data_IF_506244149468
#
_entry.id   IF_506244149468
#
_cell.length_a   1.000
_cell.length_b   1.000
_cell.length_c   1.000
_cell.angle_alpha   90.00
_cell.angle_beta   90.00
_cell.angle_gamma   90.00
#
_symmetry.space_group_name_H-M   'P 1'
#
loop_
_entity.id
_entity.type
_entity.pdbx_description
1 polymer ?
#
# COMPACT_ATOMS: atom_id res chain seq x y z
N UNK A 1 13.36 -14.62 -18.47
CA UNK A 1 13.17 -15.72 -16.98
C UNK A 1 12.08 -16.43 -16.69
N UNK A 2 12.17 -17.28 -16.02
CA UNK A 2 10.74 -18.44 -15.86
C UNK A 2 9.85 -18.01 -14.94
N UNK A 3 10.14 -16.54 -14.67
CA UNK A 3 8.75 -15.83 -13.65
C UNK A 3 7.81 -15.09 -14.57
N UNK A 4 6.62 -15.00 -14.08
CA UNK A 4 5.32 -14.73 -14.87
C UNK A 4 5.74 -13.12 -14.76
N UNK A 5 4.93 -12.76 -16.28
CA UNK A 5 5.89 -11.11 -16.44
C UNK A 5 4.10 -10.56 -16.43
N UNK A 6 3.45 -9.88 -15.34
CA UNK A 6 2.39 -9.00 -15.48
C UNK A 6 2.19 -7.75 -16.28
N UNK A 7 1.87 -8.00 -17.41
CA UNK A 7 2.30 -7.02 -18.26
C UNK A 7 1.72 -5.30 -17.53
N UNK A 8 0.90 -5.14 -17.16
CA UNK A 8 0.32 -3.85 -16.11
C UNK A 8 1.64 -3.55 -15.42
N UNK A 9 2.66 -3.89 -15.11
CA UNK A 9 3.54 -3.82 -14.20
C UNK A 9 4.48 -3.18 -14.76
N UNK A 10 4.35 -3.13 -16.22
CA UNK A 10 5.26 -2.25 -17.40
C UNK A 10 5.06 -1.55 -18.02
N UNK A 11 3.58 -0.87 -17.74
CA UNK A 11 3.06 0.24 -18.03
C UNK A 11 3.52 1.49 -18.06
N UNK A 12 4.44 1.73 -16.85
CA UNK A 12 4.86 2.62 -15.96
C UNK A 12 6.59 2.89 -16.24
N UNK A 13 6.87 3.76 -17.24
CA UNK A 13 8.01 4.40 -16.85
C UNK A 13 7.59 5.94 -16.47
N UNK A 14 8.44 6.31 -15.35
CA UNK A 14 8.30 7.78 -14.91
C UNK A 14 9.70 8.55 -15.15
N UNK A 15 9.62 9.53 -16.01
CA UNK A 15 10.75 10.00 -16.42
C UNK A 15 10.99 11.09 -15.34
N UNK A 16 12.18 11.09 -14.63
CA UNK A 16 13.12 12.25 -14.00
C UNK A 16 14.13 12.81 -14.61
N UNK A 17 14.64 13.73 -14.17
CA UNK A 17 15.57 14.76 -15.05
C UNK A 17 16.18 14.39 -15.93
N UNK A 18 17.45 13.12 -15.39
CA UNK A 18 18.09 12.44 -16.33
C UNK A 18 18.17 11.13 -15.97
N UNK A 19 17.10 10.62 -15.41
CA UNK A 19 16.77 8.95 -15.23
C UNK A 19 15.36 8.95 -15.50
N UNK A 20 15.13 7.77 -15.44
CA UNK A 20 13.74 6.89 -15.24
C UNK A 20 13.74 5.85 -13.95
N UNK A 21 12.24 6.21 -13.63
CA UNK A 21 12.14 5.29 -13.06
C UNK A 21 11.37 3.72 -13.31
N UNK A 22 11.42 2.47 -12.94
CA UNK A 22 10.98 1.51 -14.02
C UNK A 22 10.68 0.37 -12.74
N UNK A 23 9.37 -0.17 -12.92
CA UNK A 23 9.06 -1.19 -11.94
C UNK A 23 9.47 -2.87 -12.53
N UNK A 24 9.67 -3.58 -11.76
CA UNK A 24 10.08 -4.87 -12.06
C UNK A 24 10.07 -5.85 -11.09
N UNK A 25 9.36 -7.21 -11.56
CA UNK A 25 9.37 -8.30 -10.83
C UNK A 25 10.75 -9.24 -10.68
N UNK A 26 11.58 -8.60 -11.16
CA UNK A 26 12.68 -9.13 -11.52
C UNK A 26 13.92 -9.74 -10.28
N UNK A 27 13.50 -9.84 -9.53
CA UNK A 27 13.89 -9.69 -8.27
C UNK A 27 13.12 -10.86 -7.35
N UNK A 28 11.97 -10.74 -7.79
CA UNK A 28 10.89 -12.25 -7.22
C UNK A 28 9.54 -11.56 -6.92
N UNK A 29 9.90 -9.76 -6.11
CA UNK A 29 9.03 -9.20 -6.29
C UNK A 29 8.79 -7.70 -6.92
N UNK A 30 7.61 -7.18 -7.02
CA UNK A 30 7.78 -5.81 -7.56
C UNK A 30 8.30 -4.65 -7.27
N UNK A 31 9.43 -4.39 -8.11
CA UNK A 31 10.46 -3.23 -6.90
C UNK A 31 10.49 -1.99 -8.22
N UNK A 32 10.54 -1.16 -7.61
CA UNK A 32 11.38 0.57 -8.13
C UNK A 32 13.05 0.16 -8.45
N UNK A 33 13.39 0.60 -9.73
CA UNK A 33 14.60 0.67 -10.42
C UNK A 33 14.62 1.79 -11.24
N UNK A 34 16.29 2.65 -10.71
CA UNK A 34 16.89 3.36 -11.39
C UNK A 34 17.20 2.81 -12.84
N UNK A 35 17.22 3.69 -14.01
CA UNK A 35 17.81 3.62 -14.74
C UNK A 35 18.26 5.27 -15.28
N UNK A 36 19.62 5.64 -16.14
CA UNK A 36 19.75 6.34 -17.45
C UNK A 36 18.43 6.42 -18.40
N UNK A 37 19.01 7.40 -18.83
CA UNK A 37 18.04 7.74 -20.19
C UNK A 37 18.72 7.00 -21.27
N UNK A 38 19.80 6.51 -21.15
CA UNK A 38 19.92 5.23 -22.14
C UNK A 38 20.38 3.78 -21.74
N UNK A 39 19.03 3.71 -21.05
CA UNK A 39 18.71 2.21 -20.26
C UNK A 39 19.67 1.59 -19.71
N UNK A 40 20.39 2.18 -18.77
CA UNK A 40 21.87 1.16 -18.28
C UNK A 40 21.11 1.34 -16.52
N UNK A 41 21.18 0.30 -15.96
CA UNK A 41 20.39 0.31 -14.08
C UNK A 41 21.80 0.89 -13.59
N UNK A 42 21.42 2.25 -12.77
CA UNK A 42 21.74 2.62 -12.00
C UNK A 42 21.50 2.17 -10.26
N UNK A 43 20.57 1.44 -10.19
CA UNK A 43 20.20 1.12 -8.71
C UNK A 43 18.91 0.37 -8.87
N UNK A 44 18.78 -0.66 -7.58
CA UNK A 44 17.46 -0.74 -7.01
C UNK A 44 16.84 0.51 -6.09
N UNK A 45 15.69 1.08 -6.11
CA UNK A 45 15.11 2.20 -5.36
C UNK A 45 14.52 1.33 -3.76
N UNK A 46 14.07 0.27 -4.04
CA UNK A 46 13.50 -0.57 -3.60
C UNK A 46 13.63 -1.71 -2.82
N UNK A 47 14.03 -3.15 -1.90
CA UNK A 47 14.30 -4.26 -2.08
C UNK A 47 13.86 -4.62 -0.61
N UNK A 48 13.37 -5.87 -1.09
CA UNK A 48 12.89 -7.09 0.35
C UNK A 48 12.08 -7.75 -0.28
N UNK A 49 11.27 -8.63 0.40
CA UNK A 49 10.08 -9.73 0.41
C UNK A 49 8.54 -8.93 0.76
N UNK A 50 8.44 -7.66 -0.41
CA UNK A 50 7.25 -7.15 -0.03
C UNK A 50 7.02 -6.23 -2.03
N UNK A 51 5.52 -6.28 -2.05
CA UNK A 51 5.78 -5.35 -3.65
C UNK A 51 6.14 -4.04 -3.55
N UNK A 52 5.66 -3.16 -3.97
CA UNK A 52 5.62 -2.04 -4.69
C UNK A 52 4.17 -2.00 -5.24
N UNK A 53 3.30 -1.45 -4.89
CA UNK A 53 1.63 -1.12 -5.41
C UNK A 53 1.70 -0.02 -6.25
N UNK A 54 2.26 1.01 -5.72
CA UNK A 54 1.79 2.48 -6.49
C UNK A 54 3.70 3.13 -6.35
N UNK A 55 3.97 3.70 -7.47
CA UNK A 55 4.62 4.63 -7.13
C UNK A 55 4.13 6.09 -7.72
N UNK A 56 4.52 6.68 -6.62
CA UNK A 56 3.58 8.47 -6.52
C UNK A 56 4.47 9.26 -7.28
N UNK A 57 5.91 9.25 -7.44
CA UNK A 57 6.83 10.23 -7.58
C UNK A 57 7.87 10.58 -7.13
N UNK A 58 8.74 11.55 -7.24
CA UNK A 58 9.43 11.59 -6.53
C UNK A 58 10.01 13.42 -6.36
N UNK A 59 10.80 13.85 -5.34
CA UNK A 59 11.32 14.53 -4.68
C UNK A 59 12.43 15.04 -4.81
N UNK A 60 12.99 16.25 -6.35
CA UNK A 60 14.47 15.83 -6.65
C UNK A 60 15.25 17.06 -5.61
N UNK A 61 14.87 17.53 -5.06
CA UNK A 61 15.23 18.44 -4.17
C UNK A 61 16.17 17.58 -2.85
N UNK A 62 15.23 16.62 -2.36
CA UNK A 62 15.64 15.70 -1.36
C UNK A 62 16.03 14.59 -1.61
N UNK A 63 15.97 14.22 -3.19
CA UNK A 63 16.24 12.92 -3.48
C UNK A 63 15.66 11.60 -3.06
N UNK A 64 14.33 11.86 -2.77
CA UNK A 64 13.05 11.00 -2.14
C UNK A 64 12.30 10.37 -2.65
N UNK A 65 12.25 9.14 -3.27
CA UNK A 65 10.44 8.30 -3.92
C UNK A 65 9.67 8.30 -2.85
N UNK A 66 8.64 8.40 -3.18
CA UNK A 66 7.61 8.03 -2.65
C UNK A 66 6.35 6.94 -3.29
N UNK A 67 6.30 6.34 -2.65
CA UNK A 67 5.71 4.65 -3.50
C UNK A 67 4.44 4.03 -1.81
N UNK A 68 3.73 2.95 -2.66
CA UNK A 68 2.82 2.24 -1.30
C UNK A 68 3.44 1.18 -1.58
N UNK A 69 3.60 0.03 -0.87
CA UNK A 69 3.34 -1.11 -0.68
C UNK A 69 2.79 -2.00 0.62
N UNK A 70 3.47 -3.19 0.09
CA UNK A 70 2.13 -4.11 0.90
C UNK A 70 3.37 -4.39 2.12
N UNK A 71 4.38 -3.93 2.43
CA UNK A 71 5.42 -4.45 3.53
C UNK A 71 5.32 -4.52 5.00
N UNK A 72 5.20 -6.06 5.53
CA UNK A 72 4.53 -6.46 6.74
C UNK A 72 3.56 -6.92 6.35
N UNK A 73 2.80 -7.02 5.88
CA UNK A 73 1.92 -7.50 5.42
C UNK A 73 0.83 -7.86 4.09
N UNK A 74 0.76 -8.71 3.83
CA UNK A 74 -0.20 -8.95 2.16
C UNK A 74 -1.69 -8.66 1.86
N UNK A 75 -1.92 -8.63 3.39
CA UNK A 75 -3.35 -7.25 3.77
C UNK A 75 -3.48 -6.51 3.97
N UNK A 76 -2.45 -5.56 3.61
CA UNK A 76 -2.30 -4.25 3.86
C UNK A 76 -1.19 -3.19 2.99
N UNK A 77 -1.52 -2.13 2.77
CA UNK A 77 -1.07 -1.18 1.88
C UNK A 77 -0.76 0.04 2.56
N UNK A 78 0.46 0.65 2.77
CA UNK A 78 1.45 1.60 3.46
C UNK A 78 1.84 2.86 2.65
N UNK A 79 1.73 3.98 2.52
CA UNK A 79 2.65 4.91 2.01
C UNK A 79 4.00 5.06 2.79
N UNK A 80 4.53 4.64 1.54
CA UNK A 80 6.53 4.69 2.06
C UNK A 80 7.13 6.28 1.71
N UNK A 81 8.25 6.88 1.99
CA UNK A 81 9.56 7.22 0.72
C UNK A 81 10.83 6.76 1.08
N UNK A 82 11.47 6.54 0.77
CA UNK A 82 13.04 6.42 0.87
C UNK A 82 13.73 6.96 -0.19
N UNK A 83 14.66 7.30 0.59
CA UNK A 83 15.96 8.77 0.19
C UNK A 83 16.68 7.74 -0.85
N UNK A 84 17.76 8.34 -1.19
CA UNK A 84 19.23 8.37 -2.43
C UNK A 84 19.80 6.68 -1.58
N UNK A 85 20.06 7.07 -0.11
CA UNK A 85 20.88 6.56 0.24
C UNK A 85 20.32 5.02 0.67
N UNK A 86 18.79 5.17 0.75
CA UNK A 86 17.86 3.64 1.13
C UNK A 86 17.35 3.83 2.54
N UNK A 87 17.03 4.76 3.10
CA UNK A 87 16.79 5.27 4.36
C UNK A 87 15.10 5.13 4.00
N UNK A 88 14.02 4.32 4.63
CA UNK A 88 13.11 3.98 4.60
C UNK A 88 12.56 4.43 5.67
N UNK A 89 10.77 5.25 5.28
CA UNK A 89 10.02 5.80 6.52
C UNK A 89 8.77 5.46 6.01
N UNK A 90 8.26 5.04 6.98
CA UNK A 90 6.76 5.02 6.54
C UNK A 90 6.04 6.20 6.92
N UNK A 91 5.15 6.54 5.96
CA UNK A 91 4.54 8.02 6.30
C UNK A 91 2.57 7.31 6.94
N UNK A 92 2.25 6.45 7.13
CA UNK A 92 0.73 6.65 7.27
C UNK A 92 1.06 4.95 8.50
N UNK A 93 0.35 5.44 9.22
CA UNK A 93 0.51 4.77 10.95
C UNK A 93 -0.70 3.75 10.90
N UNK A 94 -2.44 3.94 10.19
CA UNK A 94 -3.20 3.06 10.36
C UNK A 94 -2.83 2.17 9.65
N UNK A 95 -3.44 1.11 10.10
CA UNK A 95 -3.40 -0.17 9.12
C UNK A 95 -4.46 -0.67 8.35
N UNK A 96 -4.35 -0.84 7.33
CA UNK A 96 -5.57 -1.52 6.14
C UNK A 96 -4.38 -0.72 4.73
N UNK A 97 -5.64 -0.17 4.40
CA UNK A 97 -5.22 0.09 2.48
C UNK A 97 -5.03 1.38 2.60
N UNK A 98 -4.24 2.30 2.54
CA UNK A 98 -3.88 3.48 2.57
C UNK A 98 -3.39 4.00 0.85
N UNK A 99 -4.33 4.60 -0.04
CA UNK A 99 -3.79 5.46 -0.88
C UNK A 99 -3.92 7.32 -1.12
N UNK A 100 -3.09 7.89 -1.66
CA UNK A 100 -2.13 8.76 -1.70
C UNK A 100 -2.41 9.41 -3.28
N UNK A 101 -2.70 10.54 -3.02
CA UNK A 101 -2.06 11.30 -4.17
C UNK A 101 -1.63 12.73 -3.96
N UNK A 102 -0.09 13.06 -4.45
CA UNK A 102 1.10 13.85 -3.82
C UNK A 102 0.40 14.95 -4.72
N UNK A 103 0.97 15.87 -4.06
CA UNK A 103 1.00 17.50 -4.48
C UNK A 103 2.06 17.30 -5.51
N UNK A 104 2.24 18.69 -6.31
CA UNK A 104 3.57 18.55 -6.88
C UNK A 104 4.93 19.10 -5.50
N UNK A 105 5.86 18.23 -6.16
CA UNK A 105 6.78 18.31 -5.03
C UNK A 105 6.96 18.28 -4.42
N UNK A 106 6.08 16.83 -4.14
CA UNK A 106 5.80 15.67 -2.62
C UNK A 106 6.18 16.44 -1.45
N UNK A 107 5.41 17.58 -1.31
CA UNK A 107 5.42 18.31 -0.15
C UNK A 107 4.16 17.71 0.43
N UNK A 108 2.87 17.70 0.53
CA UNK A 108 1.87 17.12 1.09
C UNK A 108 1.14 16.22 0.07
N UNK A 109 0.51 15.38 0.72
CA UNK A 109 -0.53 14.38 -0.04
C UNK A 109 -1.86 14.58 0.61
N UNK A 110 -3.15 13.67 -0.21
CA UNK A 110 -4.31 13.47 0.69
C UNK A 110 -4.13 11.98 0.46
N UNK A 111 -4.33 11.23 2.00
CA UNK A 111 -4.77 9.94 2.14
C UNK A 111 -5.67 9.76 2.17
N UNK A 112 -5.98 8.41 1.18
CA UNK A 112 -7.48 7.80 1.48
C UNK A 112 -6.99 6.63 2.40
N UNK A 113 -7.36 6.55 3.26
CA UNK A 113 -7.69 5.20 4.62
C UNK A 113 -8.89 4.60 4.48
N UNK A 114 -8.73 3.38 4.37
CA UNK A 114 -9.89 2.31 4.72
C UNK A 114 -9.49 0.67 5.33
N UNK A 115 -10.28 -0.23 6.56
CA UNK A 115 -9.49 -0.94 6.65
C UNK A 115 -10.78 -1.83 6.58
N UNK A 116 -10.92 -2.82 7.25
CA UNK A 116 -11.76 -4.00 7.08
C UNK A 116 -13.48 -4.08 7.41
N UNK A 117 -13.37 -2.91 8.35
CA UNK A 117 -14.33 -2.67 9.38
C UNK A 117 -14.67 -1.31 9.89
N UNK A 118 -13.54 -0.30 9.10
CA UNK A 118 -13.60 1.02 8.61
C UNK A 118 -13.72 1.97 7.73
N UNK A 119 -14.65 2.68 7.31
CA UNK A 119 -15.02 3.15 6.14
C UNK A 119 -14.00 4.10 5.63
N UNK A 120 -13.88 4.79 4.45
CA UNK A 120 -13.10 5.74 4.35
C UNK A 120 -12.74 7.17 4.84
N UNK A 121 -11.45 7.15 5.20
CA UNK A 121 -11.24 8.73 5.53
C UNK A 121 -10.37 8.99 4.96
N UNK A 122 -10.27 10.38 5.14
CA UNK A 122 -9.68 11.40 4.22
C UNK A 122 -8.99 11.84 4.68
N UNK A 123 -7.68 12.41 4.72
CA UNK A 123 -7.06 12.71 5.38
C UNK A 123 -5.81 14.06 4.19
N UNK A 124 -5.50 15.38 5.17
CA UNK A 124 -4.18 15.75 4.15
C UNK A 124 -2.91 15.62 5.34
N UNK A 125 -2.18 15.43 4.65
CA UNK A 125 -0.74 15.38 5.42
C UNK A 125 0.45 15.94 4.85
N UNK A 126 1.22 16.08 5.90
CA UNK A 126 2.79 16.56 4.90
C UNK A 126 3.85 15.47 4.89
N UNK A 127 4.48 15.84 3.88
CA UNK A 127 5.54 14.38 3.42
C UNK A 127 6.36 13.77 4.59
N UNK A 128 6.41 14.11 5.94
CA UNK A 128 6.28 13.46 6.93
C UNK A 128 5.58 12.68 7.82
N UNK A 129 4.31 12.42 7.14
CA UNK A 129 3.24 11.65 7.66
C UNK A 129 2.63 12.43 8.56
N UNK A 130 2.61 13.12 8.87
CA UNK A 130 2.15 14.26 10.01
C UNK A 130 0.59 14.65 9.27
N UNK A 131 -0.37 14.37 9.50
CA UNK A 131 -1.74 14.89 9.24
C UNK A 131 -2.23 16.05 10.08
N UNK A 132 -2.44 17.14 8.61
CA UNK A 132 -2.80 18.18 8.78
C UNK A 132 -4.01 18.83 9.00
N UNK A 133 -5.07 18.09 8.50
CA UNK A 133 -6.50 18.00 8.26
C UNK A 133 -7.05 16.83 7.92
N UNK A 134 -8.42 16.56 8.37
CA UNK A 134 -9.26 15.86 8.19
C UNK A 134 -10.27 15.97 7.37
N UNK A 135 -10.10 15.71 6.59
CA UNK A 135 -11.26 16.15 5.09
C UNK A 135 -12.70 15.31 5.40
N UNK A 136 -12.27 14.04 5.16
CA UNK A 136 -13.77 13.27 5.65
C UNK A 136 -13.39 12.02 6.61
N UNK A 137 -14.45 12.22 7.84
CA UNK A 137 -14.11 10.97 9.14
C UNK A 137 -14.84 9.93 8.65
N UNK A 138 -16.09 10.29 7.99
CA UNK A 138 -17.13 9.16 7.97
C UNK A 138 -18.00 9.01 9.48
N UNK A 139 -18.13 9.71 10.44
CA UNK A 139 -18.56 9.49 11.70
C UNK A 139 -19.99 9.52 11.47
N UNK A 140 -21.00 10.51 10.97
CA UNK A 140 -22.32 10.07 10.92
C UNK A 140 -22.26 8.47 9.91
N UNK A 141 -21.67 8.12 9.13
CA UNK A 141 -21.76 6.58 8.71
C UNK A 141 -21.91 5.79 9.64
N UNK A 142 -21.10 5.70 10.59
CA UNK A 142 -20.23 5.22 11.36
C UNK A 142 -21.73 5.09 12.68
N UNK A 143 -21.87 6.19 12.23
CA UNK A 143 -22.93 6.35 13.86
C UNK A 143 -24.02 5.21 13.41
N UNK A 144 -24.49 5.81 11.94
CA UNK A 144 -26.01 4.90 10.90
C UNK A 144 -25.62 3.58 11.24
N UNK A 145 -24.34 3.20 10.88
CA UNK A 145 -23.80 1.73 11.02
C UNK A 145 -24.20 1.04 12.13
N UNK A 146 -24.02 1.47 12.89
CA UNK A 146 -24.04 1.04 14.86
C UNK A 146 -25.35 0.83 15.25
N UNK A 147 -26.48 1.29 14.51
CA UNK A 147 -27.58 0.90 14.73
C UNK A 147 -28.12 -0.22 14.18
N UNK A 148 -27.35 -0.65 13.46
CA UNK A 148 -27.67 -2.02 12.57
C UNK A 148 -26.56 -3.14 13.34
N UNK A 149 -27.31 -4.62 13.65
CA UNK A 149 -26.32 -5.53 13.28
C UNK A 149 -25.37 -6.34 12.49
N UNK A 150 -24.73 -5.37 12.33
CA UNK A 150 -24.00 -5.72 11.28
C UNK A 150 -22.87 -7.03 11.65
N UNK A 151 -22.60 -7.50 10.71
CA UNK A 151 -21.66 -9.02 11.04
C UNK A 151 -20.21 -8.40 10.66
N UNK A 152 -18.98 -8.29 11.56
CA UNK A 152 -17.76 -8.52 11.82
C UNK A 152 -16.92 -9.06 10.63
N UNK A 153 -16.51 -8.67 9.76
CA UNK A 153 -15.32 -9.53 8.54
C UNK A 153 -14.27 -9.55 9.91
N UNK A 154 -13.66 -10.51 9.80
CA UNK A 154 -12.28 -10.98 10.23
C UNK A 154 -11.53 -11.59 9.61
N UNK A 155 -10.22 -11.34 9.42
CA UNK A 155 -8.98 -11.81 8.80
C UNK A 155 -8.57 -13.11 9.53
N UNK A 156 -7.88 -14.59 9.27
CA UNK A 156 -7.76 -15.49 9.58
C UNK A 156 -6.73 -16.26 8.64
N UNK A 157 -5.79 -16.82 9.34
CA UNK A 157 -4.54 -17.43 8.11
C UNK A 157 -5.11 -19.45 8.63
N UNK A 158 -4.47 -19.80 7.76
CA UNK A 158 -4.89 -21.45 7.39
C UNK A 158 -3.39 -22.20 6.93
N UNK A 159 -2.89 -23.25 7.26
CA UNK A 159 -2.10 -23.78 6.80
C UNK A 159 -2.50 -24.96 5.53
N UNK A 160 -2.22 -25.30 4.59
CA UNK A 160 -3.21 -26.04 3.43
C UNK A 160 -2.19 -27.61 3.68
N UNK A 161 -2.46 -28.61 3.27
CA UNK A 161 -1.80 -29.99 3.58
C UNK A 161 -0.76 -29.87 2.90
N UNK A 162 -0.39 -28.98 1.78
CA UNK A 162 1.08 -29.50 1.52
C UNK A 162 2.33 -28.09 2.44
N UNK A 163 2.01 -27.36 3.65
CA UNK A 163 2.26 -26.87 4.29
C UNK A 163 2.26 -25.42 4.42
N UNK A 164 1.61 -24.66 2.92
CA UNK A 164 1.50 -23.30 2.82
C UNK A 164 0.24 -22.60 3.74
N UNK A 165 0.92 -21.46 3.99
CA UNK A 165 0.19 -20.65 4.78
C UNK A 165 -0.56 -19.07 4.16
N UNK A 166 -1.89 -19.48 4.11
CA UNK A 166 -3.08 -19.25 3.11
C UNK A 166 -3.73 -18.00 4.32
N UNK A 167 -3.73 -16.54 3.44
CA UNK A 167 -4.70 -15.64 4.07
C UNK A 167 -6.21 -15.48 3.42
N UNK A 168 -7.02 -15.64 4.81
CA UNK A 168 -8.56 -15.89 4.94
C UNK A 168 -9.01 -14.75 5.56
N UNK A 169 -9.96 -14.28 5.06
CA UNK A 169 -11.31 -13.70 5.28
C UNK A 169 -13.37 -14.30 5.51
N UNK A 170 -13.71 -14.37 6.66
CA UNK A 170 -14.73 -14.08 6.88
C UNK A 170 -15.79 -13.20 7.35
N UNK A 171 -17.12 -13.44 7.45
CA UNK A 171 -17.98 -12.67 7.81
C UNK A 171 -19.27 -13.66 8.41
N UNK A 172 -19.21 -13.80 9.54
CA UNK A 172 -19.96 -14.57 10.25
C UNK A 172 -21.31 -13.48 10.95
N UNK A 173 -22.57 -14.73 10.85
CA UNK A 173 -23.44 -13.82 11.04
C UNK A 173 -23.99 -13.02 12.47
N UNK A 174 -24.27 -12.09 12.79
CA UNK A 174 -24.41 -11.48 13.99
C UNK A 174 -24.43 -12.09 15.18
N UNK A 175 -25.60 -13.01 14.92
CA UNK A 175 -25.60 -13.95 16.08
C UNK A 175 -24.93 -15.11 16.27
N UNK A 176 -23.95 -14.96 15.70
CA UNK A 176 -22.66 -16.93 15.55
C UNK A 176 -22.72 -17.23 17.08
N UNK A 177 -22.99 -18.17 16.72
CA UNK A 177 -22.99 -19.03 18.08
C UNK A 177 -22.10 -20.72 17.49
N UNK A 178 -20.64 -20.26 18.16
CA UNK A 178 -19.68 -21.67 17.59
C UNK A 178 -20.31 -22.82 18.13
N UNK A 179 -21.22 -23.09 19.04
CA UNK A 179 -21.77 -24.69 19.02
C UNK A 179 -22.72 -25.36 17.88
N UNK A 180 -22.75 -24.05 16.92
CA UNK A 180 -24.39 -24.15 15.66
C UNK A 180 -23.24 -24.72 14.69
N UNK A 181 -24.42 -25.35 13.64
CA UNK A 181 -23.29 -25.37 12.60
C UNK A 181 -24.13 -24.74 11.21
N UNK A 182 -23.94 -23.89 10.68
CA UNK A 182 -24.69 -22.76 9.67
C UNK A 182 -24.16 -23.65 8.18
N UNK A 183 -25.05 -23.48 7.12
CA UNK A 183 -24.79 -23.73 6.27
C UNK A 183 -23.73 -23.59 5.08
#
# INVERSE_FOLDING_TARGET
SDTYLNEQTYAGIEFLDNHFVFQSERSGYNHLYLYTLNGELVRPITKGEYEVKHFYGWDSKKNEYYYSSNEGSPLREHIYKVNAKGKKTKLTANEGTNKAVFSAGMKYFINTHSSINTPHVVTTNNNSGKVIKTLIDNSNLKERLAEFDMPTKEFFTFTTSDGVELNGWMIKPYDFDASKKYP
#
